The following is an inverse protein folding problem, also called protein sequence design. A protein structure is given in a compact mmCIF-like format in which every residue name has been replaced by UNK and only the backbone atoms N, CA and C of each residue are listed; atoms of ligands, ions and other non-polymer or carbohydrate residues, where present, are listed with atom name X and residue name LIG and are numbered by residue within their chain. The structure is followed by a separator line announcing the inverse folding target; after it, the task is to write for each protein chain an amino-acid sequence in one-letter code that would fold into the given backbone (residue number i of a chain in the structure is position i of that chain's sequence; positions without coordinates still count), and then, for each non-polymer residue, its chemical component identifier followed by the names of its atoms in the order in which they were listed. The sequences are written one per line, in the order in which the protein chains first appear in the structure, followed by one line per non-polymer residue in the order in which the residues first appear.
data_IF_239864441390
#
_entry.id   IF_239864441390
#
_cell.length_a   1.000
_cell.length_b   1.000
_cell.length_c   1.000
_cell.angle_alpha   90.00
_cell.angle_beta   90.00
_cell.angle_gamma   90.00
#
_symmetry.space_group_name_H-M   'P 1'
#
loop_
_entity.id
_entity.type
_entity.pdbx_description
1 polymer ?
#
# COMPACT_ATOMS: atom_id res chain seq x y z
N UNK A 1 -35.63 57.12 -8.44
CA UNK A 1 -34.44 55.87 -6.97
C UNK A 1 -35.36 54.39 -7.28
N UNK A 2 -36.65 54.35 -7.36
CA UNK A 2 -37.07 53.07 -7.33
C UNK A 2 -36.37 52.18 -8.48
N UNK A 3 -35.98 53.08 -9.77
CA UNK A 3 -35.29 52.21 -10.79
C UNK A 3 -34.22 51.41 -10.53
N UNK A 4 -33.70 52.59 -9.91
CA UNK A 4 -31.81 52.10 -9.22
C UNK A 4 -31.89 50.92 -8.70
N UNK A 5 -32.71 50.92 -7.39
CA UNK A 5 -32.83 49.75 -5.93
C UNK A 5 -33.46 48.38 -7.00
N UNK A 6 -34.17 48.24 -8.00
CA UNK A 6 -34.75 47.48 -8.98
C UNK A 6 -33.56 46.56 -9.51
N UNK A 7 -32.84 47.22 -10.42
CA UNK A 7 -30.80 46.93 -10.48
C UNK A 7 -30.06 46.78 -9.76
N UNK A 8 -30.22 47.31 -9.11
CA UNK A 8 -29.06 46.44 -7.96
C UNK A 8 -29.68 45.26 -7.70
N UNK A 9 -31.23 45.05 -6.99
CA UNK A 9 -31.31 43.52 -6.77
C UNK A 9 -31.46 42.73 -7.60
N UNK A 10 -31.36 42.79 -9.13
CA UNK A 10 -31.32 41.87 -10.29
C UNK A 10 -29.81 41.52 -10.38
N UNK A 11 -29.12 42.11 -10.08
CA UNK A 11 -27.32 42.05 -10.34
C UNK A 11 -27.42 41.10 -9.14
N UNK A 12 -27.50 41.48 -8.27
CA UNK A 12 -27.39 40.19 -7.05
C UNK A 12 -27.81 39.07 -6.77
N UNK A 13 -29.27 38.78 -7.59
CA UNK A 13 -29.49 38.02 -7.79
C UNK A 13 -28.44 36.42 -9.49
N UNK A 14 -28.22 37.03 -9.87
CA UNK A 14 -27.19 36.44 -10.87
C UNK A 14 -26.01 36.45 -10.29
N UNK A 15 -25.37 36.88 -9.27
CA UNK A 15 -23.93 36.04 -8.87
C UNK A 15 -24.30 35.23 -7.84
N UNK A 16 -25.34 34.54 -7.47
CA UNK A 16 -25.68 33.30 -7.15
C UNK A 16 -25.44 31.91 -7.95
N UNK A 17 -25.23 32.07 -9.07
CA UNK A 17 -25.31 30.70 -10.11
C UNK A 17 -23.36 30.69 -9.64
N UNK A 18 -22.94 30.37 -8.37
CA UNK A 18 -21.77 29.43 -8.43
C UNK A 18 -21.59 28.28 -9.03
N UNK A 19 -21.19 27.85 -10.29
CA UNK A 19 -21.04 26.53 -10.30
C UNK A 19 -20.46 25.57 -9.65
N UNK A 20 -20.90 24.91 -8.94
CA UNK A 20 -20.36 23.72 -7.61
C UNK A 20 -19.37 22.77 -8.60
N UNK A 21 -19.63 22.73 -9.95
CA UNK A 21 -18.57 21.89 -10.44
C UNK A 21 -16.92 22.39 -10.31
N UNK A 22 -16.91 23.56 -10.13
CA UNK A 22 -15.66 24.55 -10.39
C UNK A 22 -14.54 24.35 -8.83
N UNK A 23 -15.37 23.76 -8.30
CA UNK A 23 -14.58 23.71 -6.65
C UNK A 23 -14.40 22.37 -6.85
N UNK A 24 -15.07 21.16 -7.23
CA UNK A 24 -14.98 20.17 -7.33
C UNK A 24 -13.04 19.33 -7.88
N UNK A 25 -12.49 19.99 -7.34
CA UNK A 25 -10.91 19.36 -8.11
C UNK A 25 -11.05 17.89 -7.75
N UNK A 26 -11.06 16.80 -8.47
CA UNK A 26 -10.60 15.36 -8.03
C UNK A 26 -9.29 15.58 -8.32
N UNK A 27 -8.15 15.39 -7.26
CA UNK A 27 -6.83 15.00 -7.29
C UNK A 27 -6.87 14.31 -8.82
N UNK A 28 -5.62 14.89 -9.73
CA UNK A 28 -6.13 14.30 -11.09
C UNK A 28 -5.06 12.48 -10.79
N UNK A 29 -4.07 12.80 -9.51
CA UNK A 29 -3.63 11.64 -8.78
C UNK A 29 -4.04 10.25 -8.36
N UNK A 30 -5.57 10.43 -7.91
CA UNK A 30 -5.99 9.19 -7.25
C UNK A 30 -6.92 8.73 -8.19
N UNK A 31 -6.93 8.00 -8.60
CA UNK A 31 -8.03 6.83 -9.67
C UNK A 31 -9.50 7.07 -8.59
N UNK A 32 -10.00 7.63 -9.80
CA UNK A 32 -11.39 8.29 -9.39
C UNK A 32 -11.87 6.81 -9.64
N UNK A 33 -13.03 6.37 -9.07
CA UNK A 33 -14.24 5.26 -8.95
C UNK A 33 -15.08 5.32 -10.35
N UNK A 34 -14.94 6.97 -10.36
CA UNK A 34 -15.67 6.60 -11.93
C UNK A 34 -14.95 6.52 -13.37
N UNK A 35 -13.74 6.76 -13.55
CA UNK A 35 -13.13 6.25 -14.54
C UNK A 35 -12.39 4.08 -14.44
N UNK A 36 -13.20 3.89 -15.88
CA UNK A 36 -13.21 2.73 -15.96
C UNK A 36 -11.45 2.39 -15.93
N UNK A 37 -11.49 1.39 -15.76
CA UNK A 37 -10.08 0.62 -15.46
C UNK A 37 -9.92 0.11 -16.33
N UNK A 38 -8.80 0.75 -17.45
CA UNK A 38 -8.70 0.08 -19.12
C UNK A 38 -7.46 -1.07 -18.83
N UNK A 39 -6.93 -1.52 -19.95
CA UNK A 39 -5.88 -2.74 -19.87
C UNK A 39 -4.40 -2.00 -19.29
N UNK A 40 -4.38 -0.88 -19.19
CA UNK A 40 -3.08 0.12 -19.25
C UNK A 40 -2.95 0.49 -17.96
N UNK A 41 -4.27 0.62 -17.21
CA UNK A 41 -4.43 1.18 -15.87
C UNK A 41 -4.21 -0.12 -15.20
N UNK A 42 -4.91 -1.21 -15.28
CA UNK A 42 -4.96 -2.33 -14.86
C UNK A 42 -3.41 -2.81 -14.69
N UNK A 43 -2.12 -2.52 -15.99
CA UNK A 43 -0.96 -2.84 -15.89
C UNK A 43 0.20 -2.28 -14.78
N UNK A 44 -0.27 -0.63 -15.03
CA UNK A 44 0.16 0.22 -13.91
C UNK A 44 -0.78 0.20 -12.69
N UNK A 45 -1.53 -0.35 -12.01
CA UNK A 45 -1.90 -0.95 -10.94
C UNK A 45 -0.93 -2.02 -10.60
N UNK A 46 -0.68 -2.99 -11.18
CA UNK A 46 -0.25 -4.08 -10.81
C UNK A 46 1.52 -3.90 -10.80
N UNK A 47 1.98 -2.63 -11.04
CA UNK A 47 3.35 -2.15 -11.26
C UNK A 47 3.58 -1.53 -10.31
N UNK A 48 2.37 -0.79 -9.44
CA UNK A 48 2.44 0.07 -8.73
C UNK A 48 2.13 -1.55 -6.99
N UNK A 49 1.75 -2.37 -7.18
CA UNK A 49 2.28 -3.75 -6.39
C UNK A 49 3.49 -3.76 -5.97
N UNK A 50 4.38 -3.69 -7.33
CA UNK A 50 5.85 -4.07 -7.19
C UNK A 50 6.72 -2.97 -6.79
N UNK A 51 6.16 -1.48 -6.66
CA UNK A 51 6.66 -0.70 -6.29
C UNK A 51 7.36 -0.60 -4.75
N UNK A 52 6.85 -1.15 -4.14
CA UNK A 52 7.03 -1.11 -2.76
C UNK A 52 8.33 -2.19 -2.29
N UNK A 53 8.58 -3.63 -3.36
CA UNK A 53 9.40 -3.60 -3.16
C UNK A 53 10.93 -3.31 -3.32
N UNK A 54 11.18 -2.18 -4.12
CA UNK A 54 11.84 -1.55 -4.33
C UNK A 54 12.43 -0.38 -3.06
N UNK A 55 11.51 -0.34 -2.31
CA UNK A 55 11.56 1.24 -1.33
C UNK A 55 13.04 0.39 -0.90
N UNK A 56 13.36 1.30 0.35
CA UNK A 56 14.47 1.42 1.12
C UNK A 56 13.95 1.03 2.56
N UNK A 57 12.99 0.59 2.40
CA UNK A 57 11.90 0.03 3.81
C UNK A 57 12.21 -1.71 3.72
N UNK A 58 12.11 -2.05 2.75
CA UNK A 58 11.93 -3.29 2.36
C UNK A 58 13.29 -3.79 1.31
N UNK A 59 13.52 -3.93 -0.23
CA UNK A 59 15.00 -4.99 -0.58
C UNK A 59 15.80 -3.69 -0.98
N UNK A 60 15.70 -2.34 -1.03
CA UNK A 60 16.77 -1.72 -1.40
C UNK A 60 17.61 -1.40 -0.22
N UNK A 61 17.27 -2.01 0.92
CA UNK A 61 18.21 -1.69 2.54
C UNK A 61 17.73 -2.45 3.40
N UNK A 62 16.69 -2.36 3.99
CA UNK A 62 16.03 -2.90 5.51
C UNK A 62 15.98 -4.53 5.48
N UNK A 63 15.21 -4.82 4.78
CA UNK A 63 15.65 -6.65 4.27
C UNK A 63 16.90 -7.04 5.08
N UNK A 64 17.60 -6.51 3.68
CA UNK A 64 19.38 -7.47 3.76
C UNK A 64 20.14 -6.88 5.05
N UNK A 65 19.50 -5.28 6.13
CA UNK A 65 20.23 -5.66 7.29
C UNK A 65 19.58 -6.56 8.25
N UNK A 66 18.61 -7.43 7.62
CA UNK A 66 18.19 -8.66 8.35
C UNK A 66 19.12 -10.13 8.63
N UNK A 67 19.88 -9.71 7.70
CA UNK A 67 20.89 -11.08 7.68
C UNK A 67 21.86 -11.06 8.80
N UNK A 68 22.31 -10.09 9.66
CA UNK A 68 22.99 -9.39 10.53
C UNK A 68 22.54 -10.34 11.91
N UNK A 69 21.68 -10.14 11.66
CA UNK A 69 20.69 -11.17 12.99
C UNK A 69 21.22 -13.01 12.92
N UNK A 70 21.45 -13.40 11.99
CA UNK A 70 22.27 -14.45 11.44
C UNK A 70 23.41 -14.53 11.96
N UNK A 71 24.14 -13.57 12.08
CA UNK A 71 25.92 -13.85 12.76
C UNK A 71 26.82 -14.23 11.71
N UNK A 72 26.64 -13.90 10.15
CA UNK A 72 27.36 -14.01 8.99
C UNK A 72 27.96 -12.92 8.62
N UNK A 73 27.64 -11.70 9.23
CA UNK A 73 27.38 -9.96 8.94
C UNK A 73 27.96 -9.60 10.18
N UNK A 74 28.60 -8.27 10.16
CA UNK A 74 28.08 -7.09 11.13
C UNK A 74 28.27 -5.68 10.51
N UNK A 75 27.08 -5.12 11.23
CA UNK A 75 26.75 -3.82 10.83
C UNK A 75 28.30 -2.68 10.83
N UNK A 76 28.93 -2.25 9.69
CA UNK A 76 30.04 -0.94 9.18
C UNK A 76 29.15 -0.20 9.81
N UNK A 77 30.53 0.95 9.78
CA UNK A 77 30.20 2.10 10.30
C UNK A 77 31.17 2.35 11.37
N UNK A 78 31.58 4.06 11.76
CA UNK A 78 31.96 3.87 13.21
C UNK A 78 31.16 4.14 14.24
N UNK A 79 30.98 3.55 15.05
CA UNK A 79 30.54 3.23 16.62
C UNK A 79 30.57 4.51 17.37
N UNK A 80 31.87 5.66 16.69
CA UNK A 80 32.13 6.93 17.47
C UNK A 80 31.49 7.95 17.60
N UNK A 81 30.84 8.10 16.43
CA UNK A 81 30.00 8.93 15.29
C UNK A 81 28.38 8.82 15.55
N UNK A 82 28.11 7.53 16.74
CA UNK A 82 26.88 7.38 17.19
C UNK A 82 25.63 7.17 16.34
N UNK A 83 25.74 7.71 15.07
CA UNK A 83 24.55 7.33 13.55
C UNK A 83 24.51 6.11 13.32
N UNK A 84 25.97 5.95 12.56
CA UNK A 84 25.83 4.60 11.75
C UNK A 84 25.52 3.39 12.10
N UNK A 85 24.85 2.63 11.76
CA UNK A 85 24.49 1.42 11.83
C UNK A 85 24.07 0.90 13.43
N UNK A 86 23.32 2.02 14.25
CA UNK A 86 23.25 1.60 15.53
C UNK A 86 21.70 0.92 15.68
N UNK A 87 20.56 1.35 14.64
CA UNK A 87 19.90 0.66 14.36
C UNK A 87 19.70 -0.78 14.11
N UNK A 88 21.03 -1.44 13.38
CA UNK A 88 21.18 -2.46 12.72
C UNK A 88 21.87 -3.40 14.03
N UNK A 89 22.88 -2.64 14.43
CA UNK A 89 23.27 -3.07 15.85
C UNK A 89 22.52 -3.26 17.19
N UNK A 90 21.07 -2.70 17.15
CA UNK A 90 20.39 -3.18 18.32
C UNK A 90 19.84 -4.35 17.60
N UNK A 91 19.28 -4.37 16.41
CA UNK A 91 18.37 -5.60 16.14
C UNK A 91 19.51 -6.67 15.81
N UNK A 92 20.79 -6.94 15.87
CA UNK A 92 21.90 -8.02 15.67
C UNK A 92 22.01 -8.50 17.01
N UNK A 93 22.34 -7.55 18.21
CA UNK A 93 22.52 -7.98 19.16
C UNK A 93 21.14 -8.14 20.14
N UNK A 94 19.98 -8.21 19.53
CA UNK A 94 18.66 -8.39 20.01
C UNK A 94 18.03 -7.75 21.66
N UNK A 95 18.41 -6.01 21.02
CA UNK A 95 17.82 -5.32 21.92
C UNK A 95 17.46 -3.96 21.72
N UNK A 96 16.72 -4.39 19.95
CA UNK A 96 16.13 -3.07 19.45
C UNK A 96 14.60 -3.50 20.15
N UNK A 97 13.95 -1.52 20.29
CA UNK A 97 13.17 -1.48 21.09
C UNK A 97 12.03 -1.35 19.54
N UNK A 98 10.69 -1.12 20.11
CA UNK A 98 9.16 -1.09 18.84
C UNK A 98 9.98 0.03 18.13
N UNK A 99 10.43 1.13 18.97
CA UNK A 99 10.29 2.68 17.89
C UNK A 99 11.87 2.64 16.85
N UNK A 100 12.58 0.78 17.15
CA UNK A 100 14.11 0.99 16.15
C UNK A 100 13.58 1.40 14.62
N UNK A 101 13.67 2.12 13.63
CA UNK A 101 13.80 2.45 12.51
C UNK A 101 13.70 1.12 11.00
N UNK A 102 14.69 0.29 11.46
CA UNK A 102 14.55 -0.73 10.72
C UNK A 102 13.79 -1.40 10.70
N UNK A 103 12.71 -1.78 12.36
CA UNK A 103 11.49 -2.57 12.14
C UNK A 103 10.56 -1.76 11.85
N UNK A 104 10.33 -0.50 12.13
CA UNK A 104 9.62 0.58 11.85
C UNK A 104 9.44 0.95 10.04
N UNK A 105 10.29 0.57 9.97
CA UNK A 105 10.79 0.63 8.31
C UNK A 105 10.23 -0.72 7.51
N UNK A 106 10.47 -1.88 7.94
CA UNK A 106 9.70 -3.21 7.43
C UNK A 106 8.58 -3.00 7.44
N UNK A 107 8.13 -3.06 8.81
CA UNK A 107 6.10 -2.93 8.87
C UNK A 107 5.94 -1.79 8.19
N UNK A 108 5.88 -0.81 7.81
CA UNK A 108 5.69 0.18 6.99
C UNK A 108 6.13 -0.13 5.11
N UNK A 109 7.10 -0.45 4.90
CA UNK A 109 6.97 -1.29 3.49
C UNK A 109 5.82 -2.33 3.31
N UNK A 110 6.03 -3.05 4.04
CA UNK A 110 5.20 -4.39 4.05
C UNK A 110 3.57 -4.11 4.13
N UNK A 111 2.92 -3.34 4.74
CA UNK A 111 1.71 -2.49 4.69
C UNK A 111 1.38 -1.77 3.57
N UNK A 112 2.37 -1.22 3.15
CA UNK A 112 2.16 -0.40 1.71
C UNK A 112 2.26 -1.17 0.72
N UNK A 113 3.27 -2.21 0.63
CA UNK A 113 2.62 -3.28 -0.66
C UNK A 113 1.36 -4.08 -0.72
N UNK A 114 0.85 -4.41 1.03
CA UNK A 114 -0.46 -5.02 0.81
C UNK A 114 -1.18 -3.79 0.53
N UNK A 115 -1.41 -2.53 1.08
CA UNK A 115 -2.65 -1.37 0.44
C UNK A 115 -2.50 -1.61 -0.71
N UNK A 116 -1.52 -1.44 -1.59
CA UNK A 116 -1.31 -1.64 -2.87
C UNK A 116 -2.14 -2.87 -3.95
N UNK A 117 -1.89 -3.46 -3.19
CA UNK A 117 -2.34 -4.68 -3.55
C UNK A 117 -3.98 -4.90 -3.35
N UNK A 118 -4.49 -4.54 -2.33
CA UNK A 118 -6.02 -4.86 -1.85
C UNK A 118 -6.20 -3.75 -2.96
N UNK A 119 -5.87 -2.43 -3.05
CA UNK A 119 -6.59 -1.76 -3.85
C UNK A 119 -6.34 -2.01 -5.59
N UNK A 120 -5.40 -2.97 -6.09
CA UNK A 120 -5.24 -3.50 -7.01
C UNK A 120 -6.45 -4.47 -7.03
N UNK A 121 -6.26 -5.61 -6.47
CA UNK A 121 -7.53 -6.11 -6.37
C UNK A 121 -8.48 -5.79 -6.68
N UNK A 122 -9.10 -5.56 -5.84
CA UNK A 122 -10.61 -4.33 -5.34
C UNK A 122 -11.08 -3.58 -6.90
N UNK A 123 -10.08 -3.03 -7.20
CA UNK A 123 -10.34 -2.18 -8.44
C UNK A 123 -10.08 -3.15 -9.89
N UNK A 124 -9.49 -4.19 -9.96
CA UNK A 124 -9.31 -5.19 -10.92
C UNK A 124 -10.69 -5.67 -10.90
N UNK A 125 -11.43 -6.42 -10.01
CA UNK A 125 -12.22 -7.26 -9.93
C UNK A 125 -13.78 -6.53 -9.92
N UNK A 126 -13.95 -5.04 -9.67
CA UNK A 126 -14.65 -4.10 -10.05
C UNK A 126 -15.09 -3.88 -10.92
N UNK A 127 -14.09 -3.94 -11.86
CA UNK A 127 -13.93 -3.86 -13.49
C UNK A 127 -13.32 -4.59 -14.13
N UNK A 128 -13.87 -5.79 -14.22
CA UNK A 128 -13.46 -7.35 -15.14
C UNK A 128 -14.09 -6.77 -16.44
N UNK A 129 -15.13 -6.50 -16.35
CA UNK A 129 -15.83 -6.48 -17.86
C UNK A 129 -15.48 -5.34 -18.93
N UNK A 130 -13.81 -4.55 -18.16
CA UNK A 130 -13.68 -3.23 -18.80
C UNK A 130 -12.40 -4.15 -19.20
N UNK A 131 -11.72 -4.90 -18.68
CA UNK A 131 -10.11 -5.49 -18.71
C UNK A 131 -10.16 -6.34 -20.12
N UNK A 132 -9.20 -6.57 -20.60
CA UNK A 132 -8.82 -7.85 -21.48
C UNK A 132 -8.66 -9.27 -20.45
N UNK A 133 -9.66 -10.18 -20.81
CA UNK A 133 -9.48 -11.26 -20.04
C UNK A 133 -7.96 -12.32 -19.63
N UNK A 134 -7.09 -11.65 -20.59
CA UNK A 134 -5.62 -11.98 -20.50
C UNK A 134 -4.81 -11.10 -19.59
N UNK A 135 -5.08 -9.92 -19.05
CA UNK A 135 -4.39 -8.58 -19.10
C UNK A 135 -5.11 -8.77 -17.27
N UNK A 136 -6.78 -9.02 -16.74
CA UNK A 136 -7.07 -9.34 -15.74
C UNK A 136 -6.63 -10.43 -15.08
N UNK A 137 -6.54 -11.73 -15.96
CA UNK A 137 -6.01 -12.37 -14.80
C UNK A 137 -4.49 -12.99 -14.69
N UNK A 138 -3.59 -11.93 -15.72
CA UNK A 138 -2.28 -11.83 -15.40
C UNK A 138 -2.01 -10.74 -13.71
N UNK A 139 -2.78 -9.00 -13.83
CA UNK A 139 -3.14 -8.27 -13.20
C UNK A 139 -3.12 -8.87 -11.53
N UNK A 140 -4.12 -9.67 -11.32
CA UNK A 140 -4.62 -10.65 -10.14
C UNK A 140 -3.90 -11.15 -9.80
N UNK A 141 -3.39 -12.33 -10.84
CA UNK A 141 -2.66 -12.86 -10.12
C UNK A 141 -1.37 -12.77 -9.58
N UNK A 142 -0.92 -11.68 -10.19
CA UNK A 142 0.61 -10.83 -9.52
C UNK A 142 0.18 -9.85 -8.54
N UNK A 143 -1.25 -9.68 -8.21
CA UNK A 143 -1.43 -9.03 -7.24
C UNK A 143 -1.75 -9.37 -5.96
N UNK A 144 -2.25 -10.99 -6.52
CA UNK A 144 -2.41 -11.64 -4.92
C UNK A 144 -1.32 -12.56 -4.43
N UNK A 145 -0.02 -12.65 -5.58
CA UNK A 145 0.90 -13.35 -5.42
C UNK A 145 2.23 -12.22 -4.84
N UNK A 146 2.20 -11.45 -5.10
CA UNK A 146 2.69 -9.80 -4.06
C UNK A 146 2.12 -9.82 -3.27
N UNK A 147 0.93 -9.65 -2.41
CA UNK A 147 0.38 -9.66 -0.95
C UNK A 147 0.87 -10.71 -0.24
N UNK A 148 0.50 -11.87 -0.65
CA UNK A 148 1.13 -13.18 -0.38
C UNK A 148 2.56 -12.57 0.84
N UNK A 149 3.23 -12.48 -0.37
CA UNK A 149 5.01 -12.14 -0.39
C UNK A 149 4.96 -11.10 0.75
N UNK A 150 4.38 -9.93 0.67
CA UNK A 150 4.42 -9.16 2.12
C UNK A 150 3.78 -9.83 3.29
N UNK A 151 3.24 -10.66 3.04
CA UNK A 151 2.64 -10.99 4.73
C UNK A 151 3.70 -11.94 5.01
N UNK A 152 4.62 -12.90 4.08
CA UNK A 152 5.49 -13.59 4.39
C UNK A 152 6.51 -12.92 5.19
N UNK A 153 6.88 -11.65 4.52
CA UNK A 153 7.97 -10.96 4.91
C UNK A 153 7.63 -10.30 6.63
N UNK A 154 6.58 -9.98 6.42
CA UNK A 154 5.91 -9.37 8.34
C UNK A 154 5.80 -10.92 8.88
N UNK A 155 5.26 -11.65 8.60
CA UNK A 155 5.29 -12.72 10.06
C UNK A 155 6.23 -13.48 9.99
N UNK A 156 7.28 -13.79 9.18
CA UNK A 156 8.66 -14.06 9.58
C UNK A 156 9.18 -12.83 10.63
N UNK A 157 9.19 -11.80 9.84
CA UNK A 157 9.96 -10.79 10.99
C UNK A 157 9.55 -10.55 12.64
N UNK A 158 7.86 -10.56 12.28
CA UNK A 158 7.20 -10.24 13.37
C UNK A 158 6.01 -10.98 14.19
N UNK A 159 6.41 -12.03 13.50
CA UNK A 159 4.82 -13.45 13.63
C UNK A 159 3.50 -12.98 13.32
N UNK A 160 2.72 -13.17 14.12
CA UNK A 160 1.34 -12.33 14.15
C UNK A 160 1.21 -11.35 13.83
N UNK A 161 0.38 -10.77 12.91
CA UNK A 161 0.41 -9.40 12.40
C UNK A 161 -1.32 -9.19 11.87
N UNK A 162 -1.61 -8.25 11.75
CA UNK A 162 -3.01 -7.74 11.76
C UNK A 162 -3.35 -8.16 10.27
N UNK A 163 -4.40 -8.79 9.95
CA UNK A 163 -4.21 -9.08 8.44
C UNK A 163 -5.36 -7.74 7.90
N UNK A 164 -5.00 -7.68 7.11
CA UNK A 164 -6.28 -6.76 6.09
C UNK A 164 -5.92 -7.09 4.52
N UNK A 165 -7.24 -7.49 4.01
CA UNK A 165 -7.81 -7.92 2.78
C UNK A 165 -8.41 -6.87 1.63
N UNK A 166 -8.62 -5.70 2.09
CA UNK A 166 -9.50 -4.54 2.06
C UNK A 166 -8.47 -3.17 1.87
N UNK A 167 -8.96 -2.37 0.72
CA UNK A 167 -7.77 -1.42 1.15
C UNK A 167 -8.41 -0.44 2.25
N UNK A 168 -7.78 0.26 2.94
CA UNK A 168 -7.52 0.93 4.39
C UNK A 168 -8.88 2.34 3.63
N UNK A 169 -9.80 2.24 4.88
CA UNK A 169 -11.06 3.57 4.77
C UNK A 169 -10.37 4.40 5.99
N UNK A 170 -10.60 5.92 5.94
CA UNK A 170 -10.65 6.86 6.60
C UNK A 170 -10.98 6.59 8.43
N UNK A 171 -12.94 5.76 8.09
CA UNK A 171 -13.43 5.25 8.99
C UNK A 171 -12.96 3.70 10.06
N UNK A 172 -11.59 3.17 9.64
CA UNK A 172 -11.33 2.13 9.74
C UNK A 172 -10.67 2.28 11.84
N UNK A 173 -11.11 1.24 12.12
CA UNK A 173 -10.35 1.39 13.66
C UNK A 173 -9.00 1.57 13.65
N UNK A 174 -8.52 2.35 14.14
CA UNK A 174 -6.84 2.40 14.94
C UNK A 174 -6.16 1.33 15.06
N UNK A 175 -6.75 0.47 16.21
CA UNK A 175 -6.43 -0.27 17.01
C UNK A 175 -7.25 -1.79 16.26
N UNK A 176 -5.83 -2.17 15.71
CA UNK A 176 -6.64 -3.71 14.95
C UNK A 176 -5.78 -4.83 15.77
N UNK A 177 -6.45 -5.61 16.32
CA UNK A 177 -5.85 -6.60 16.66
C UNK A 177 -5.02 -7.55 15.79
N UNK A 178 -3.99 -7.99 16.70
CA UNK A 178 -2.78 -8.89 15.66
C UNK A 178 -3.59 -10.49 15.79
N UNK A 179 -3.70 -10.98 14.21
CA UNK A 179 -3.67 -12.17 13.96
C UNK A 179 -2.75 -12.90 14.00
N UNK A 180 -3.13 -14.26 14.69
CA UNK A 180 -1.68 -15.55 14.79
C UNK A 180 -1.11 -15.36 13.41
N UNK A 181 0.17 -16.26 13.73
CA UNK A 181 1.31 -16.48 13.19
C UNK A 181 0.74 -17.62 11.95
N UNK A 182 -0.23 -18.21 12.40
CA UNK A 182 -0.82 -19.34 11.25
C UNK A 182 -1.65 -19.10 10.62
N UNK A 183 -2.67 -18.17 11.21
CA UNK A 183 -4.15 -17.47 10.52
C UNK A 183 -2.72 -16.14 9.22
N UNK A 184 -2.20 -15.80 9.38
CA UNK A 184 -1.53 -14.87 8.53
C UNK A 184 -0.67 -16.13 7.25
N UNK A 185 -0.58 -17.27 7.64
CA UNK A 185 0.28 -18.37 7.05
C UNK A 185 -0.51 -19.20 5.92
N UNK A 186 -2.59 -19.18 6.81
CA UNK A 186 -3.56 -19.37 5.97
C UNK A 186 -4.07 -18.55 5.31
N UNK A 187 -3.51 -17.22 5.00
CA UNK A 187 -3.88 -16.16 3.87
C UNK A 187 -2.46 -16.38 2.94
N UNK A 188 -1.68 -16.09 3.33
CA UNK A 188 -0.50 -16.44 2.56
C UNK A 188 -0.92 -17.84 1.67
N UNK A 189 -1.20 -18.97 1.88
CA UNK A 189 -1.12 -19.97 1.41
C UNK A 189 -2.58 -19.66 0.51
N UNK A 190 -3.53 -19.09 0.64
CA UNK A 190 -4.44 -18.81 0.20
C UNK A 190 -4.61 -17.87 -0.96
N UNK A 191 -4.04 -16.95 -0.97
CA UNK A 191 -3.44 -15.70 -2.52
C UNK A 191 -2.26 -16.10 -3.18
N UNK A 192 -1.29 -17.30 -2.38
CA UNK A 192 -0.43 -17.73 -3.57
C UNK A 192 -1.46 -19.29 -4.32
N UNK A 193 -2.63 -19.95 -3.78
CA UNK A 193 -3.48 -20.48 -4.62
C UNK A 193 -4.07 -20.33 -6.00
N UNK A 194 -4.47 -18.63 -5.18
CA UNK A 194 -5.42 -17.38 -5.95
C UNK A 194 -4.47 -16.92 -7.57
N UNK A 195 -3.09 -17.17 -6.72
CA UNK A 195 -1.90 -16.90 -7.85
C UNK A 195 -1.92 -18.23 -8.97
N UNK A 196 -1.48 -19.05 -8.29
CA UNK A 196 -1.11 -20.10 -8.92
C UNK A 196 -2.21 -20.41 -10.62
N UNK A 197 -3.74 -20.45 -10.11
CA UNK A 197 -4.78 -20.43 -10.77
C UNK A 197 -4.60 -19.85 -12.02
N UNK A 198 -4.00 -18.37 -11.83
CA UNK A 198 -3.87 -17.43 -12.70
C UNK A 198 -2.77 -17.16 -13.27
N UNK A 199 -1.35 -17.39 -13.00
CA UNK A 199 -0.42 -17.17 -13.83
C UNK A 199 0.19 -18.36 -14.70
N UNK A 200 0.74 -17.91 -15.93
CA UNK A 200 1.28 -18.94 -16.47
C UNK A 200 2.52 -19.75 -15.82
N UNK A 201 2.14 -20.99 -16.33
CA UNK A 201 2.98 -21.79 -15.55
C UNK A 201 3.97 -22.39 -16.75
#
# INVERSE_FOLDING_TARGET
MKHITYIILASALLTCSSCSDFLEKYPKDSPSTTIPVSDDLAVAMTNGCYQSLQSMNLYNQRIWSMDICAGDSEAGGDPSTGTDGVETKEVANFYATPSNNLAVGLWRGGYTGIGNCNTAIQSLSANADNISPEILTRSLGEAYFLRAHYYFILVRCFGGVPIRTEPAKVSDPKDIARNTATEVYDLIIKDCKEAIERLPQ
#
